data_IF_524410327011
#
_entry.id   IF_524410327011
#
_cell.length_a   1.000
_cell.length_b   1.000
_cell.length_c   1.000
_cell.angle_alpha   90.00
_cell.angle_beta   90.00
_cell.angle_gamma   90.00
#
_symmetry.space_group_name_H-M   'P 1'
#
loop_
_entity.id
_entity.type
_entity.pdbx_description
1 polymer ?
#
# COMPACT_ATOMS: atom_id res chain seq x y z
N UNK A 1 21.43 3.41 1.21
CA UNK A 1 21.23 3.41 2.74
C UNK A 1 20.43 2.15 2.75
N UNK A 2 21.03 0.76 3.88
CA UNK A 2 20.12 -0.52 3.33
C UNK A 2 18.97 -0.88 4.15
N UNK A 3 18.60 -1.61 4.29
CA UNK A 3 17.25 -1.51 4.84
C UNK A 3 17.10 -1.81 6.30
N UNK A 4 16.35 -0.58 6.87
CA UNK A 4 16.27 -0.63 8.29
C UNK A 4 15.74 -1.69 8.81
N UNK A 5 16.81 -2.36 9.93
CA UNK A 5 16.23 -3.36 10.83
C UNK A 5 15.08 -3.36 12.29
N UNK A 6 15.05 -2.02 12.92
CA UNK A 6 14.17 -1.68 14.10
C UNK A 6 12.84 -1.61 13.26
N UNK A 7 12.56 -1.50 11.91
CA UNK A 7 10.70 -1.35 11.45
C UNK A 7 10.84 -2.53 10.59
N UNK A 8 9.13 -3.20 11.28
CA UNK A 8 9.08 -4.98 10.93
C UNK A 8 7.76 -4.24 10.53
N UNK A 9 7.13 -3.12 10.76
CA UNK A 9 5.50 -3.08 10.21
C UNK A 9 5.74 -1.52 9.70
N UNK A 10 4.55 -1.40 8.67
CA UNK A 10 4.66 -0.43 7.82
C UNK A 10 3.09 -0.20 7.75
N UNK A 11 2.33 0.71 8.21
CA UNK A 11 1.14 1.37 7.69
C UNK A 11 1.07 2.43 6.37
N UNK A 12 0.79 1.97 5.19
CA UNK A 12 0.03 2.53 4.15
C UNK A 12 -0.91 3.33 4.05
N UNK A 13 -1.28 4.47 3.96
CA UNK A 13 -2.63 4.86 4.23
C UNK A 13 -2.42 5.70 2.54
N UNK A 14 -3.86 4.69 1.71
CA UNK A 14 -4.40 4.94 0.52
C UNK A 14 -4.98 6.71 0.16
N UNK A 15 -5.00 7.06 -1.09
CA UNK A 15 -5.56 7.99 -1.32
C UNK A 15 -7.17 8.16 -1.05
N UNK A 16 -8.29 6.99 -0.83
CA UNK A 16 -9.50 7.37 -1.09
C UNK A 16 -10.11 6.85 -2.14
N UNK A 17 -11.17 7.41 -2.55
CA UNK A 17 -12.33 7.02 -3.60
C UNK A 17 -11.15 8.21 -4.69
N UNK A 18 -11.69 7.85 -6.08
CA UNK A 18 -11.27 8.24 -7.13
C UNK A 18 -12.14 10.15 -7.52
N UNK A 19 -11.24 11.03 -7.06
CA UNK A 19 -12.03 12.37 -7.86
C UNK A 19 -10.84 12.75 -8.64
N UNK A 20 -11.43 14.04 -9.54
CA UNK A 20 -11.04 14.78 -10.18
C UNK A 20 -9.71 15.46 -9.70
N UNK A 21 -8.21 15.40 -10.14
CA UNK A 21 -7.35 15.44 -9.63
C UNK A 21 -6.63 14.83 -8.55
N UNK A 22 -7.04 13.55 -8.23
CA UNK A 22 -6.43 12.33 -7.49
C UNK A 22 -7.14 11.27 -7.59
N UNK A 23 -6.45 10.58 -8.58
CA UNK A 23 -7.59 9.30 -9.45
C UNK A 23 -6.60 7.75 -9.19
N UNK A 24 -6.76 6.94 -10.35
CA UNK A 24 -5.83 5.86 -10.37
C UNK A 24 -4.71 5.88 -10.22
N UNK A 25 -3.96 6.90 -10.38
CA UNK A 25 -2.54 6.74 -10.03
C UNK A 25 -2.03 6.88 -8.35
N UNK A 26 -2.94 6.66 -7.64
CA UNK A 26 -2.26 6.35 -6.28
C UNK A 26 -2.92 4.91 -6.05
N UNK A 27 -3.84 4.14 -6.86
CA UNK A 27 -3.77 2.52 -6.64
C UNK A 27 -2.43 2.22 -7.36
N UNK A 28 -2.22 2.79 -8.95
CA UNK A 28 -0.57 2.24 -9.26
C UNK A 28 0.25 2.39 -8.56
N UNK A 29 0.17 3.53 -7.68
CA UNK A 29 1.85 3.84 -6.86
C UNK A 29 1.22 2.91 -5.79
N UNK A 30 0.52 2.48 -5.23
CA UNK A 30 0.03 2.31 -3.62
C UNK A 30 0.08 1.01 -3.90
N UNK A 31 0.06 0.06 -5.05
CA UNK A 31 0.10 -1.40 -5.28
C UNK A 31 1.71 -1.37 -5.54
N UNK A 32 2.53 -0.62 -5.91
CA UNK A 32 3.71 -0.78 -5.95
C UNK A 32 4.37 -0.58 -4.80
N UNK A 33 4.18 0.57 -3.86
CA UNK A 33 4.51 0.48 -2.43
C UNK A 33 4.35 -1.22 -1.59
N UNK A 34 3.65 -1.47 -2.00
CA UNK A 34 2.83 -2.85 -1.36
C UNK A 34 3.64 -3.72 -1.85
N UNK A 35 4.13 -4.23 -2.64
CA UNK A 35 4.47 -4.82 -3.45
C UNK A 35 6.58 -4.68 -2.89
N UNK A 36 6.73 -3.87 -3.13
CA UNK A 36 8.47 -3.29 -2.98
C UNK A 36 8.68 -3.39 -1.43
N UNK A 37 7.50 -3.06 -0.31
CA UNK A 37 8.11 -3.28 0.83
C UNK A 37 7.82 -4.66 0.77
N UNK A 38 6.52 -4.94 0.96
CA UNK A 38 6.80 -6.96 0.76
C UNK A 38 7.66 -7.61 0.48
N UNK A 39 8.36 -7.58 -0.72
CA UNK A 39 9.45 -8.03 -1.01
C UNK A 39 10.36 -7.62 -0.33
N UNK A 40 10.42 -6.71 0.07
CA UNK A 40 12.05 -6.40 1.65
C UNK A 40 11.26 -7.24 3.02
N UNK A 41 10.26 -7.74 3.24
CA UNK A 41 10.34 -8.67 4.21
C UNK A 41 9.37 -7.40 5.12
N UNK A 42 9.04 -6.01 5.10
CA UNK A 42 8.04 -5.91 5.83
C UNK A 42 6.56 -6.04 5.76
N UNK A 43 6.01 -6.30 7.50
CA UNK A 43 4.91 -6.65 7.47
C UNK A 43 4.00 -5.06 6.93
N UNK A 44 2.81 -5.24 6.13
CA UNK A 44 2.17 -4.52 5.21
C UNK A 44 0.86 -4.79 5.91
N UNK A 45 0.34 -3.32 6.50
CA UNK A 45 -0.75 -2.77 6.77
C UNK A 45 -1.46 -1.78 6.16
N UNK A 46 -2.53 -1.81 5.48
CA UNK A 46 -2.81 -1.24 4.42
C UNK A 46 -3.91 -0.39 5.08
N UNK A 47 -4.50 1.09 4.39
CA UNK A 47 -6.01 1.21 4.72
C UNK A 47 -6.21 2.64 3.43
N UNK A 48 -7.26 1.82 2.96
CA UNK A 48 -7.95 2.46 2.01
C UNK A 48 -9.55 2.70 1.70
N UNK A 49 -10.44 3.32 1.71
CA UNK A 49 -11.67 3.49 1.81
C UNK A 49 -11.87 3.25 0.32
N UNK A 50 -11.48 2.91 -0.65
CA UNK A 50 -12.40 3.04 -2.22
C UNK A 50 -11.29 1.20 -2.47
N UNK A 51 -12.89 0.63 -2.62
CA UNK A 51 -12.86 -1.13 -2.48
C UNK A 51 -12.59 -1.40 -3.92
N UNK A 52 -12.41 -0.33 -5.20
CA UNK A 52 -12.25 -0.81 -6.42
C UNK A 52 -10.93 -0.43 -6.84
N UNK A 53 -9.43 -1.29 -5.66
CA UNK A 53 -8.32 -0.45 -6.10
C UNK A 53 -7.58 -2.19 -6.00
N UNK A 54 -6.41 -2.44 -6.59
CA UNK A 54 -5.80 -3.35 -6.83
C UNK A 54 -4.83 -3.74 -5.55
N UNK A 55 -4.88 -2.26 -4.84
CA UNK A 55 -3.92 -2.42 -3.72
C UNK A 55 -4.71 -2.70 -2.48
N UNK A 56 -6.14 -2.77 -2.64
CA UNK A 56 -6.71 -3.88 -1.45
C UNK A 56 -6.53 -5.03 -1.66
N UNK A 57 -6.25 -6.12 -2.66
CA UNK A 57 -6.42 -7.00 -2.00
C UNK A 57 -5.94 -7.38 -1.53
N UNK A 58 -6.68 -8.79 -1.34
CA UNK A 58 -6.01 -9.67 0.08
C UNK A 58 -4.56 -9.98 -0.19
N UNK A 59 -3.69 -10.13 -1.21
CA UNK A 59 -2.62 -10.82 -1.40
C UNK A 59 -1.66 -9.88 -1.49
N UNK A 60 -1.92 -8.08 -1.57
CA UNK A 60 -0.97 -7.26 -1.46
C UNK A 60 -0.45 -6.72 0.24
N UNK A 61 -1.25 -7.10 1.01
CA UNK A 61 -1.02 -6.26 2.41
C UNK A 61 -1.59 -7.49 3.49
N UNK A 62 -0.46 -7.77 4.30
CA UNK A 62 -1.32 -8.21 5.64
C UNK A 62 -2.07 -7.88 6.27
N UNK A 63 -2.31 -6.72 6.36
CA UNK A 63 -3.75 -6.16 6.85
C UNK A 63 -4.34 -5.27 5.82
N UNK A 64 -5.12 -5.54 5.85
CA UNK A 64 -6.24 -4.16 5.31
C UNK A 64 -7.41 -3.53 5.95
#
# INVERSE_FOLDING_TARGET
MPKRTDIQSILIIGAGPIIIGQACEFDYSGTQACTALKEEGYRIILVNSNPATIMTDKELADAT
#
